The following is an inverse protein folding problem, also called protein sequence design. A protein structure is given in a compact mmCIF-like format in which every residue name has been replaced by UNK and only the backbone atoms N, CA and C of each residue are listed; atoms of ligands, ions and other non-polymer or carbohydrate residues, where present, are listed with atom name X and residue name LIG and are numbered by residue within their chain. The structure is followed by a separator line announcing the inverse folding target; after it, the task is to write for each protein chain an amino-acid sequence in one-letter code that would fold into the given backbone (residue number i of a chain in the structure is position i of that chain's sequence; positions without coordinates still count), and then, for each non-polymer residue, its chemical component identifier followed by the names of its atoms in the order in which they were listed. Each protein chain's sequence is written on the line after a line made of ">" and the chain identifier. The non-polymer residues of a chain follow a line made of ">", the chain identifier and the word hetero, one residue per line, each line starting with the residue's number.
data_IF_730972600988
#
_entry.id   IF_730972600988
#
_cell.length_a   1.000
_cell.length_b   1.000
_cell.length_c   1.000
_cell.angle_alpha   90.00
_cell.angle_beta   90.00
_cell.angle_gamma   90.00
#
_symmetry.space_group_name_H-M   'P 1'
#
loop_
_entity.id
_entity.type
_entity.pdbx_description
1 polymer ?
#
# COMPACT_ATOMS: atom_id res chain seq x y z
N UNK A 1 19.41 -4.26 29.28
CA UNK A 1 20.48 -3.73 27.87
C UNK A 1 20.43 -5.10 26.72
N UNK A 2 20.03 -4.07 25.84
CA UNK A 2 19.71 -5.07 23.95
C UNK A 2 21.02 -4.58 23.54
N UNK A 3 20.93 -5.02 22.04
CA UNK A 3 22.44 -5.04 21.41
C UNK A 3 21.41 -5.06 20.18
N UNK A 4 21.55 -3.79 19.21
CA UNK A 4 20.83 -3.50 17.92
C UNK A 4 21.64 -3.92 17.09
N UNK A 5 20.77 -5.24 16.47
CA UNK A 5 21.24 -5.75 15.02
C UNK A 5 20.99 -5.52 13.66
N UNK A 6 21.25 -4.81 13.22
CA UNK A 6 21.04 -4.98 11.31
C UNK A 6 21.09 -5.82 10.49
N UNK A 7 19.42 -6.11 10.26
CA UNK A 7 18.67 -7.17 9.35
C UNK A 7 18.48 -6.62 7.67
N UNK A 8 19.61 -6.86 6.82
CA UNK A 8 19.92 -6.28 5.90
C UNK A 8 18.40 -7.25 4.94
N UNK A 9 17.79 -6.47 4.12
CA UNK A 9 17.08 -6.85 3.16
C UNK A 9 17.84 -7.75 2.16
N UNK A 10 17.15 -8.90 1.91
CA UNK A 10 18.15 -9.73 0.75
C UNK A 10 17.40 -9.33 -0.53
N UNK A 11 18.80 -9.83 -1.62
CA UNK A 11 18.63 -9.58 -3.21
C UNK A 11 17.39 -9.91 -3.87
N UNK A 12 16.81 -8.62 -4.18
CA UNK A 12 15.69 -9.82 -5.51
C UNK A 12 15.36 -10.59 -6.13
N UNK A 13 16.86 -11.16 -6.66
CA UNK A 13 16.79 -12.42 -7.27
C UNK A 13 16.98 -13.61 -5.88
N UNK A 14 17.39 -13.64 -5.13
CA UNK A 14 17.55 -13.93 -3.92
C UNK A 14 16.15 -14.29 -3.63
N UNK A 15 15.10 -13.04 -3.19
CA UNK A 15 13.76 -13.42 -2.74
C UNK A 15 12.90 -14.15 -3.01
N UNK A 16 13.14 -13.57 -4.68
CA UNK A 16 12.29 -14.48 -6.05
C UNK A 16 12.77 -16.02 -5.82
N UNK A 17 14.06 -16.44 -5.42
CA UNK A 17 14.21 -17.86 -5.81
C UNK A 17 13.58 -18.45 -4.61
N UNK A 18 13.60 -18.15 -3.33
CA UNK A 18 12.78 -18.37 -1.97
C UNK A 18 11.18 -17.89 -1.88
N UNK A 19 10.76 -17.62 -2.74
CA UNK A 19 9.14 -17.17 -2.71
C UNK A 19 9.08 -18.79 -3.74
N UNK A 20 9.63 -19.15 -4.84
CA UNK A 20 9.42 -19.97 -5.65
C UNK A 20 9.32 -20.71 -5.22
N UNK A 21 9.41 -20.87 -4.07
CA UNK A 21 9.36 -22.49 -3.24
C UNK A 21 7.36 -22.87 -3.12
N UNK A 22 7.18 -21.52 -3.10
CA UNK A 22 5.83 -21.65 -2.36
C UNK A 22 4.54 -21.14 -3.77
N UNK A 23 5.31 -20.25 -4.67
CA UNK A 23 4.22 -20.30 -5.72
C UNK A 23 5.00 -20.20 -7.01
N UNK A 24 4.62 -21.39 -7.64
CA UNK A 24 5.48 -21.81 -8.64
C UNK A 24 5.37 -21.03 -9.99
N UNK A 25 4.34 -20.27 -9.85
CA UNK A 25 4.29 -19.14 -11.32
C UNK A 25 5.42 -17.90 -11.01
N UNK A 26 6.67 -17.96 -12.07
CA UNK A 26 7.61 -17.01 -11.56
C UNK A 26 7.11 -15.19 -12.29
N UNK A 27 6.12 -15.21 -13.15
CA UNK A 27 5.79 -13.86 -13.28
C UNK A 27 4.87 -13.45 -11.95
N UNK A 28 3.99 -14.25 -11.24
CA UNK A 28 3.07 -13.85 -9.86
C UNK A 28 3.62 -13.90 -8.69
N UNK A 29 5.07 -14.58 -8.54
CA UNK A 29 5.96 -14.55 -7.46
C UNK A 29 6.89 -13.32 -7.57
N UNK A 30 7.26 -12.66 -8.96
CA UNK A 30 7.83 -11.55 -9.08
C UNK A 30 7.16 -10.42 -8.90
N UNK A 31 5.82 -10.58 -8.95
CA UNK A 31 4.78 -9.02 -8.66
C UNK A 31 4.34 -9.15 -7.61
N UNK A 32 4.33 -10.49 -6.69
CA UNK A 32 4.35 -10.18 -5.53
C UNK A 32 5.38 -9.79 -4.55
N UNK A 33 6.61 -10.43 -5.37
CA UNK A 33 8.15 -9.79 -4.36
C UNK A 33 8.40 -8.17 -5.11
N UNK A 34 7.72 -7.52 -6.16
CA UNK A 34 7.59 -5.98 -6.22
C UNK A 34 6.07 -5.26 -4.71
N UNK A 35 5.40 -6.10 -4.86
CA UNK A 35 4.10 -5.31 -4.15
C UNK A 35 4.71 -5.47 -2.80
N UNK A 36 5.66 -6.29 -2.52
CA UNK A 36 6.09 -6.19 -0.91
C UNK A 36 7.17 -5.54 -0.69
N UNK A 37 7.77 -4.91 -1.81
CA UNK A 37 8.99 -3.96 -1.79
C UNK A 37 10.25 -4.82 -1.65
N UNK A 38 10.19 -6.01 -1.84
CA UNK A 38 11.39 -7.14 -1.80
C UNK A 38 11.46 -7.68 -0.61
N UNK A 39 10.32 -7.65 0.08
CA UNK A 39 10.38 -8.18 1.45
C UNK A 39 9.46 -9.69 1.02
N UNK A 40 10.26 -11.21 0.77
CA UNK A 40 9.90 -12.44 0.86
C UNK A 40 8.64 -12.90 1.79
N UNK A 41 9.20 -12.65 2.97
CA UNK A 41 7.99 -13.14 3.87
C UNK A 41 6.60 -12.10 3.54
N UNK A 42 6.61 -11.19 3.42
CA UNK A 42 5.40 -10.14 3.50
C UNK A 42 4.66 -10.51 2.03
N UNK A 43 5.78 -10.99 0.78
CA UNK A 43 4.88 -11.43 -0.30
C UNK A 43 4.39 -12.81 -0.28
N UNK A 44 4.66 -13.98 0.34
CA UNK A 44 4.21 -15.01 0.91
C UNK A 44 2.96 -14.78 1.65
N UNK A 45 3.07 -13.48 2.84
CA UNK A 45 1.52 -13.53 3.27
C UNK A 45 0.71 -12.80 2.52
N UNK A 46 1.08 -11.90 1.37
CA UNK A 46 -0.08 -11.44 0.66
C UNK A 46 -0.60 -12.84 -0.18
N UNK A 47 0.26 -13.69 -0.53
CA UNK A 47 0.19 -15.10 -1.06
C UNK A 47 -1.04 -15.59 -0.62
N UNK A 48 -1.00 -16.04 0.56
CA UNK A 48 -1.23 -16.92 1.80
C UNK A 48 -2.78 -16.19 1.77
N UNK A 49 -2.68 -14.67 1.72
CA UNK A 49 -4.09 -13.87 2.37
C UNK A 49 -4.93 -14.49 1.14
N UNK A 50 -4.45 -14.47 -0.12
CA UNK A 50 -5.27 -13.90 -1.34
C UNK A 50 -5.36 -12.52 -1.74
N UNK A 51 -4.45 -12.45 -1.42
CA UNK A 51 -4.26 -10.42 -1.49
C UNK A 51 -3.80 -9.77 -2.73
N UNK A 52 -3.31 -10.71 -3.84
CA UNK A 52 -2.72 -10.49 -4.48
C UNK A 52 -3.53 -9.87 -5.66
N UNK A 53 -4.80 -9.37 -5.76
CA UNK A 53 -5.68 -8.39 -6.22
C UNK A 53 -6.18 -7.17 -5.54
N UNK A 54 -5.98 -7.61 -4.69
CA UNK A 54 -6.06 -6.43 -3.37
C UNK A 54 -5.23 -5.26 -4.40
N UNK A 55 -4.17 -5.11 -4.45
CA UNK A 55 -3.67 -3.98 -4.83
C UNK A 55 -3.83 -3.48 -5.95
N UNK A 56 -4.12 -4.48 -7.09
CA UNK A 56 -4.89 -3.35 -8.38
C UNK A 56 -6.56 -3.19 -7.86
N UNK A 57 -7.07 -3.95 -7.40
CA UNK A 57 -8.17 -3.18 -7.19
C UNK A 57 -8.17 -2.10 -6.13
N UNK A 58 -7.07 -2.12 -5.45
CA UNK A 58 -6.97 -0.63 -4.84
C UNK A 58 -6.58 0.56 -5.12
N UNK A 59 -5.48 -0.04 -6.34
CA UNK A 59 -4.88 1.44 -7.47
C UNK A 59 -6.52 1.82 -8.20
N UNK A 60 -6.94 0.84 -8.59
CA UNK A 60 -8.32 1.00 -9.67
C UNK A 60 -9.44 1.77 -9.07
N UNK A 61 -9.75 1.55 -7.37
CA UNK A 61 -10.53 1.69 -6.43
C UNK A 61 -10.13 3.67 -6.51
N UNK A 62 -9.09 4.00 -6.18
CA UNK A 62 -8.57 5.38 -6.19
C UNK A 62 -8.77 6.10 -7.12
N UNK A 63 -8.27 5.45 -8.51
CA UNK A 63 -8.40 5.91 -9.96
C UNK A 63 -9.81 6.41 -9.69
N UNK A 64 -11.07 5.67 -9.82
CA UNK A 64 -12.41 5.47 -10.30
C UNK A 64 -13.02 6.50 -9.20
N UNK A 65 -12.58 6.63 -7.68
CA UNK A 65 -13.11 7.38 -7.03
C UNK A 65 -12.58 9.05 -7.77
N UNK A 66 -11.19 9.34 -8.03
CA UNK A 66 -10.89 10.59 -8.56
C UNK A 66 -11.31 10.71 -9.95
N UNK A 67 -12.11 9.95 -10.70
CA UNK A 67 -13.01 10.17 -11.94
C UNK A 67 -14.53 10.01 -11.86
N UNK A 68 -14.97 9.74 -10.09
CA UNK A 68 -16.15 9.90 -9.71
C UNK A 68 -17.27 9.19 -10.15
N UNK A 69 -16.59 8.07 -11.00
CA UNK A 69 -17.14 6.73 -11.07
C UNK A 69 -17.66 6.17 -10.08
N UNK A 70 -17.07 6.22 -8.39
CA UNK A 70 -17.61 5.33 -7.30
C UNK A 70 -17.47 6.20 -6.02
N UNK A 71 -18.39 5.91 -5.55
CA UNK A 71 -19.11 6.81 -3.72
C UNK A 71 -17.83 6.27 -2.92
N UNK A 72 -17.44 7.63 -1.93
CA UNK A 72 -16.40 7.40 -1.05
C UNK A 72 -16.93 6.20 -0.40
N UNK A 73 -18.21 6.12 0.32
CA UNK A 73 -19.01 5.35 1.63
C UNK A 73 -18.89 3.92 0.68
N UNK A 74 -19.41 3.55 -0.67
CA UNK A 74 -19.11 2.13 -1.37
C UNK A 74 -17.34 1.69 -1.13
N UNK A 75 -16.56 2.87 -1.60
CA UNK A 75 -15.00 1.99 -1.17
C UNK A 75 -14.86 1.77 -0.32
N UNK A 76 -15.09 2.34 0.85
CA UNK A 76 -14.75 2.74 2.00
C UNK A 76 -15.42 1.11 3.17
N UNK A 77 -16.53 0.93 2.82
CA UNK A 77 -17.67 -0.31 3.02
C UNK A 77 -17.07 -1.32 2.12
N UNK A 78 -16.18 -1.41 0.90
CA UNK A 78 -15.86 -2.70 0.72
C UNK A 78 -14.23 -2.54 1.41
N UNK A 79 -13.82 -1.66 1.90
CA UNK A 79 -11.93 -2.16 2.14
C UNK A 79 -11.77 -1.92 3.82
N UNK A 80 -13.46 -1.66 4.80
CA UNK A 80 -12.53 -1.64 6.20
C UNK A 80 -12.28 -2.54 6.59
N UNK A 81 -12.43 -3.50 6.73
CA UNK A 81 -11.87 -5.06 7.20
C UNK A 81 -10.51 -5.50 6.58
N UNK A 82 -10.13 -4.83 5.67
CA UNK A 82 -8.60 -5.53 5.32
C UNK A 82 -7.93 -4.62 5.67
N UNK A 83 -6.99 -4.36 6.33
CA UNK A 83 -6.06 -3.24 6.75
C UNK A 83 -4.45 -3.54 6.04
N UNK A 84 -4.60 -4.35 5.05
CA UNK A 84 -3.68 -4.27 4.00
C UNK A 84 -3.32 -3.38 3.22
N UNK A 85 -4.65 -3.04 3.15
CA UNK A 85 -4.64 -1.76 2.08
C UNK A 85 -4.22 -0.68 2.68
N UNK A 86 -3.74 -0.36 4.03
CA UNK A 86 -2.82 1.00 4.02
C UNK A 86 -1.75 0.47 3.88
N UNK A 87 -0.91 -0.72 3.67
CA UNK A 87 0.08 -0.99 3.77
C UNK A 87 0.59 -0.88 1.79
N UNK A 88 -0.72 -1.61 1.34
CA UNK A 88 -0.46 -1.41 -0.25
C UNK A 88 -0.55 0.11 -0.61
N UNK A 89 -1.46 1.23 -0.09
CA UNK A 89 -0.94 2.83 -0.21
C UNK A 89 -0.15 3.04 0.01
N UNK A 90 0.54 2.71 1.11
CA UNK A 90 1.45 3.14 1.89
C UNK A 90 3.16 2.64 0.57
N UNK A 91 2.77 1.87 -0.06
CA UNK A 91 4.01 1.34 -0.63
C UNK A 91 4.14 2.06 -2.29
N UNK A 92 2.39 2.15 -2.41
CA UNK A 92 2.50 3.10 -3.81
C UNK A 92 2.21 4.11 -3.70
N UNK A 93 2.62 5.15 -2.85
CA UNK A 93 2.70 6.49 -2.83
C UNK A 93 4.09 6.70 -2.48
N UNK A 94 4.81 5.89 -1.92
CA UNK A 94 6.55 5.20 -1.41
C UNK A 94 7.40 5.28 -3.05
N UNK A 95 6.71 4.39 -3.98
CA UNK A 95 6.96 4.27 -4.85
C UNK A 95 6.97 5.66 -6.25
N UNK A 96 5.62 6.25 -5.70
CA UNK A 96 5.61 7.46 -6.72
C UNK A 96 6.64 8.93 -5.93
N UNK A 97 6.91 8.57 -4.56
CA UNK A 97 7.90 9.58 -3.86
C UNK A 97 9.27 9.15 -4.16
N UNK A 98 9.92 8.37 -4.56
CA UNK A 98 11.15 7.87 -5.06
C UNK A 98 11.41 8.11 -6.89
N UNK A 99 9.71 8.46 -7.44
CA UNK A 99 9.98 8.25 -8.87
C UNK A 99 10.17 10.27 -8.97
N UNK A 100 9.45 10.79 -7.98
CA UNK A 100 9.42 12.61 -8.17
C UNK A 100 10.97 12.68 -7.74
N UNK A 101 11.34 12.02 -6.34
CA UNK A 101 13.39 12.50 -6.27
C UNK A 101 14.17 11.75 -7.45
N UNK A 102 13.57 11.30 -8.61
CA UNK A 102 14.60 10.23 -9.39
C UNK A 102 14.17 11.22 -10.57
N UNK A 103 13.02 11.86 -10.72
CA UNK A 103 12.91 12.78 -11.76
C UNK A 103 11.88 11.85 -12.85
N UNK A 104 11.76 11.01 -12.57
CA UNK A 104 10.55 9.99 -13.12
C UNK A 104 9.19 9.82 -13.47
N UNK A 105 8.52 9.53 -14.01
CA UNK A 105 7.03 9.62 -14.20
C UNK A 105 6.46 9.05 -12.79
N UNK A 106 5.71 9.81 -12.49
CA UNK A 106 4.81 9.72 -10.93
C UNK A 106 2.90 8.48 -11.85
N UNK A 107 2.59 7.93 -11.20
CA UNK A 107 1.60 7.13 -11.17
C UNK A 107 0.35 8.08 -10.73
N UNK A 108 0.41 9.12 -9.77
CA UNK A 108 -0.58 9.69 -8.75
C UNK A 108 -0.51 10.99 -9.35
N UNK A 109 0.59 11.80 -10.30
CA UNK A 109 0.87 13.08 -10.52
C UNK A 109 0.53 13.98 -9.54
N UNK A 110 0.94 13.63 -8.06
CA UNK A 110 1.38 14.37 -6.86
C UNK A 110 2.56 14.62 -6.69
N UNK A 111 2.51 16.05 -5.95
CA UNK A 111 3.91 16.92 -5.21
C UNK A 111 4.60 15.69 -4.45
N UNK A 112 5.72 15.91 -4.11
CA UNK A 112 6.59 15.16 -2.81
C UNK A 112 6.01 15.64 -1.50
N UNK A 113 5.71 17.22 -1.65
CA UNK A 113 5.03 17.89 -0.31
C UNK A 113 3.72 17.10 0.04
N UNK A 114 2.98 16.57 -1.07
CA UNK A 114 1.58 16.34 -1.04
C UNK A 114 1.52 14.70 -0.30
N UNK A 115 2.44 13.99 -1.18
CA UNK A 115 2.94 12.53 -1.23
C UNK A 115 3.04 12.52 0.58
N UNK A 116 4.21 13.38 1.29
CA UNK A 116 4.60 13.24 2.50
C UNK A 116 3.68 13.81 3.76
N UNK A 117 2.66 14.80 3.42
CA UNK A 117 1.25 14.89 3.97
C UNK A 117 0.80 13.79 4.38
N UNK A 118 0.23 13.37 3.08
CA UNK A 118 -1.06 12.22 2.87
C UNK A 118 -0.27 11.03 3.45
N UNK A 119 1.10 10.68 3.52
CA UNK A 119 1.86 9.41 3.91
C UNK A 119 1.87 9.43 5.46
N UNK A 120 1.89 10.86 6.28
CA UNK A 120 1.67 11.11 7.59
C UNK A 120 -0.06 10.43 8.06
N UNK A 121 -0.68 11.05 7.54
CA UNK A 121 -2.70 10.82 7.81
C UNK A 121 -2.29 9.23 7.33
N UNK A 122 -2.33 8.68 6.57
CA UNK A 122 -2.15 7.11 6.37
C UNK A 122 -1.50 6.43 7.32
N UNK A 123 -0.57 6.43 8.01
CA UNK A 123 0.44 6.23 9.19
C UNK A 123 -0.48 6.29 10.23
N UNK A 124 -0.72 7.10 10.55
CA UNK A 124 -1.66 7.54 12.17
C UNK A 124 -2.69 6.73 11.88
N UNK A 125 -3.73 6.49 10.23
CA UNK A 125 -5.04 5.97 10.52
C UNK A 125 -4.80 4.25 10.35
N UNK A 126 -3.51 3.56 10.19
CA UNK A 126 -3.00 2.98 10.05
C UNK A 126 -2.86 2.05 11.77
N UNK A 127 -1.90 3.32 12.22
CA UNK A 127 -2.19 3.38 13.94
C UNK A 127 -3.50 3.26 14.61
N UNK A 128 -4.52 4.04 14.35
CA UNK A 128 -5.55 3.90 14.95
C UNK A 128 -6.42 2.83 14.90
N UNK A 129 -6.49 1.98 13.20
CA UNK A 129 -6.86 1.08 13.14
C UNK A 129 -6.55 -0.32 14.01
N UNK A 130 -5.65 -0.20 14.34
CA UNK A 130 -4.29 -1.22 15.42
C UNK A 130 -4.92 -1.21 16.43
N UNK A 131 -5.57 0.72 17.14
CA UNK A 131 -5.37 0.16 18.55
C UNK A 131 -6.41 -0.47 19.34
N UNK A 132 -6.18 -0.53 20.43
CA UNK A 132 -7.38 -1.19 21.52
C UNK A 132 -8.18 0.04 21.81
N UNK A 133 -8.38 1.16 20.66
CA UNK A 133 -9.48 1.94 21.13
C UNK A 133 -11.23 1.50 20.34
N UNK A 134 -10.48 0.51 19.46
CA UNK A 134 -12.23 0.22 18.56
C UNK A 134 -12.75 1.26 17.65
N UNK A 135 -11.80 2.04 16.90
CA UNK A 135 -12.68 2.84 16.26
C UNK A 135 -13.22 2.54 14.95
N UNK A 136 -14.40 3.06 14.39
CA UNK A 136 -15.32 2.54 13.35
C UNK A 136 -13.98 2.56 12.39
N UNK A 137 -13.47 1.85 11.49
CA UNK A 137 -12.80 1.35 10.56
C UNK A 137 -13.50 1.88 9.24
N UNK A 138 -14.17 1.73 9.23
CA UNK A 138 -15.05 2.34 7.90
C UNK A 138 -15.12 4.00 7.91
N UNK A 139 -15.48 4.70 8.97
CA UNK A 139 -15.63 6.09 8.86
C UNK A 139 -13.81 6.55 8.64
N UNK A 140 -12.78 5.95 9.44
CA UNK A 140 -11.68 6.48 9.55
C UNK A 140 -10.93 5.92 8.04
N UNK A 141 -11.65 5.31 7.37
CA UNK A 141 -11.38 4.87 5.31
C UNK A 141 -11.82 6.13 5.12
N UNK A 142 -13.32 6.28 5.08
CA UNK A 142 -13.69 7.30 4.45
C UNK A 142 -13.02 8.56 4.89
N UNK A 143 -13.31 9.08 5.76
CA UNK A 143 -12.41 10.34 5.83
C UNK A 143 -10.62 10.71 5.35
N UNK A 144 -10.07 9.35 5.45
CA UNK A 144 -8.46 9.42 4.53
C UNK A 144 -9.13 9.18 3.24
N UNK A 145 -10.30 8.95 2.24
CA UNK A 145 -10.32 9.19 1.46
C UNK A 145 -10.74 10.32 0.48
N UNK A 146 -11.12 10.96 2.07
CA UNK A 146 -11.73 12.34 1.70
C UNK A 146 -10.27 13.55 1.54
N UNK A 147 -9.76 12.68 2.03
CA UNK A 147 -8.70 14.19 2.38
C UNK A 147 -7.71 13.42 0.99
N UNK A 148 -7.84 12.05 0.33
CA UNK A 148 -6.84 11.58 -0.34
C UNK A 148 -7.84 12.53 -1.75
N UNK A 149 -8.77 12.85 -2.37
CA UNK A 149 -9.94 13.54 -3.60
C UNK A 149 -9.15 15.28 -2.88
N UNK A 150 -9.09 15.69 -2.01
CA UNK A 150 -8.47 17.13 -2.14
C UNK A 150 -7.23 17.00 -2.25
N UNK A 151 -6.09 16.43 -2.49
CA UNK A 151 -4.79 16.37 -2.60
C UNK A 151 -4.74 16.94 -4.02
N UNK A 152 -4.45 17.98 -4.24
CA UNK A 152 -4.15 18.67 -5.49
C UNK A 152 -3.23 17.87 -6.97
N UNK A 153 -3.74 17.52 -7.89
CA UNK A 153 -2.41 16.94 -8.89
C UNK A 153 -2.34 17.89 -9.55
N UNK A 154 -0.88 17.78 -10.05
CA UNK A 154 -0.52 19.04 -11.27
C UNK A 154 -0.54 18.55 -12.14
#
# INVERSE_FOLDING_TARGET
>A
RCQLFSIPEPPFEQGLAWLMQFEHDKDKASSLLRLSASRPLLARKYFEEGSDNLYEEMVEGLISLRSRKLLIVELAGKWHKNLAIYDFWFHWLLEDLKAVFNGCTQQTGLSAESIQVFLKKLINAKKQALSTANPNLQLLLEALLVDWLMLPVE
#
